data_IF_919941623918
#
_entry.id   IF_919941623918
#
_cell.length_a   1.000
_cell.length_b   1.000
_cell.length_c   1.000
_cell.angle_alpha   90.00
_cell.angle_beta   90.00
_cell.angle_gamma   90.00
#
_symmetry.space_group_name_H-M   'P 1'
#
loop_
_entity.id
_entity.type
_entity.pdbx_description
1 polymer ?
#
# COMPACT_ATOMS: atom_id res chain seq x y z
N UNK A 1 -21.63 -34.70 -3.21
CA UNK A 1 -22.25 -34.69 -1.93
C UNK A 1 -21.40 -34.44 -1.08
N UNK A 2 -21.93 -34.16 0.51
CA UNK A 2 -20.55 -34.00 1.63
C UNK A 2 -20.51 -34.74 2.08
N UNK A 3 -19.10 -35.34 2.34
CA UNK A 3 -18.46 -36.61 3.03
C UNK A 3 -18.34 -36.24 4.41
N UNK A 4 -18.23 -37.23 4.76
CA UNK A 4 -17.87 -37.67 6.77
C UNK A 4 -17.17 -36.87 7.12
N UNK A 5 -15.96 -37.07 6.33
CA UNK A 5 -14.70 -36.22 6.67
C UNK A 5 -14.81 -34.89 6.44
N UNK A 6 -15.86 -34.24 5.55
CA UNK A 6 -16.09 -32.54 5.44
C UNK A 6 -16.95 -32.44 6.83
N UNK A 7 -17.68 -33.11 7.06
CA UNK A 7 -19.02 -32.49 8.22
C UNK A 7 -18.21 -33.06 9.50
N UNK A 8 -16.81 -33.91 9.46
CA UNK A 8 -16.26 -34.01 11.07
C UNK A 8 -15.38 -32.87 10.95
N UNK A 9 -14.66 -32.48 9.49
CA UNK A 9 -13.39 -31.11 9.80
C UNK A 9 -14.60 -29.94 10.32
N UNK A 10 -15.59 -29.34 9.41
CA UNK A 10 -16.13 -28.34 9.05
C UNK A 10 -16.71 -28.32 11.25
N UNK A 11 -17.24 -29.50 11.77
CA UNK A 11 -17.32 -29.34 13.27
C UNK A 11 -16.59 -28.99 13.88
N UNK A 12 -15.14 -29.64 13.90
CA UNK A 12 -13.97 -29.06 14.63
C UNK A 12 -13.66 -28.29 14.27
N UNK A 13 -13.79 -27.46 13.32
CA UNK A 13 -13.11 -26.22 13.23
C UNK A 13 -14.23 -25.24 13.13
N UNK A 14 -15.63 -25.30 14.01
CA UNK A 14 -17.00 -24.55 13.73
C UNK A 14 -15.99 -23.00 14.43
N UNK A 15 -15.77 -22.85 15.33
CA UNK A 15 -14.97 -21.80 16.09
C UNK A 15 -14.47 -20.81 15.25
N UNK A 16 -13.75 -21.67 14.23
CA UNK A 16 -12.67 -20.79 13.38
C UNK A 16 -13.03 -21.00 12.10
N UNK A 17 -14.31 -20.76 11.55
CA UNK A 17 -14.99 -20.54 10.67
C UNK A 17 -14.49 -18.94 10.15
N UNK A 18 -13.93 -18.53 9.06
CA UNK A 18 -13.54 -17.32 8.59
C UNK A 18 -14.39 -17.13 7.23
N UNK A 19 -15.29 -16.18 6.55
CA UNK A 19 -15.09 -15.40 5.49
C UNK A 19 -14.91 -14.34 5.34
N UNK A 20 -14.15 -13.83 4.26
CA UNK A 20 -13.41 -12.30 3.88
C UNK A 20 -14.30 -12.45 2.47
N UNK A 21 -14.29 -10.98 2.37
CA UNK A 21 -14.66 -11.01 1.22
C UNK A 21 -14.22 -9.17 0.75
N UNK A 22 -13.51 -9.55 -0.47
CA UNK A 22 -12.64 -8.31 -0.74
C UNK A 22 -13.20 -6.96 -2.01
N UNK A 23 -12.52 -6.39 -2.06
CA UNK A 23 -13.43 -5.09 -2.40
C UNK A 23 -12.70 -4.73 -3.63
N UNK A 24 -13.78 -3.97 -4.46
CA UNK A 24 -13.07 -3.66 -5.93
C UNK A 24 -12.07 -3.19 -5.81
N UNK A 25 -10.94 -2.85 -7.09
CA UNK A 25 -9.95 -2.81 -6.70
C UNK A 25 -9.74 -1.30 -7.29
N UNK A 26 -9.16 -0.39 -6.97
CA UNK A 26 -9.40 1.05 -6.85
C UNK A 26 -11.04 1.35 -6.34
N UNK A 27 -11.28 1.19 -5.31
CA UNK A 27 -12.39 1.87 -4.50
C UNK A 27 -12.32 3.50 -4.28
N UNK A 28 -13.00 4.00 -4.52
CA UNK A 28 -12.84 5.72 -4.24
C UNK A 28 -12.72 5.55 -2.59
N UNK A 29 -13.73 4.93 -2.16
CA UNK A 29 -14.38 5.37 -0.69
C UNK A 29 -13.39 4.48 0.33
N UNK A 30 -12.38 3.62 -0.03
CA UNK A 30 -11.89 2.73 0.62
C UNK A 30 -10.33 3.69 0.43
N UNK A 31 -10.18 4.41 -0.84
CA UNK A 31 -8.90 5.28 -0.43
C UNK A 31 -9.35 6.63 -0.02
N UNK A 32 -10.68 7.30 0.37
CA UNK A 32 -11.04 8.11 1.18
C UNK A 32 -10.55 7.78 2.69
N UNK A 33 -11.16 6.82 3.16
CA UNK A 33 -10.74 5.91 3.97
C UNK A 33 -9.38 6.12 4.81
N UNK A 34 -8.27 5.59 3.56
CA UNK A 34 -7.17 5.54 3.76
C UNK A 34 -6.48 6.89 4.05
N UNK A 35 -6.76 7.84 2.96
CA UNK A 35 -6.57 9.36 3.18
C UNK A 35 -6.82 10.18 4.75
N UNK A 36 -8.01 9.94 5.01
CA UNK A 36 -8.70 10.40 6.44
C UNK A 36 -7.83 9.69 7.81
N UNK A 37 -7.04 8.36 7.13
CA UNK A 37 -6.47 8.06 8.46
C UNK A 37 -5.10 8.43 8.38
N UNK A 38 -4.50 8.70 6.98
CA UNK A 38 -3.42 10.03 7.13
C UNK A 38 -3.71 10.76 7.91
N UNK A 39 -4.65 11.78 7.52
CA UNK A 39 -5.24 13.00 8.48
C UNK A 39 -4.94 12.91 9.74
N UNK A 40 -5.31 11.60 10.36
CA UNK A 40 -5.37 11.50 12.28
C UNK A 40 -4.39 11.03 12.08
N UNK A 41 -3.05 10.48 11.67
CA UNK A 41 -2.19 9.88 12.23
C UNK A 41 -1.09 10.77 13.36
N UNK A 42 -1.57 10.72 14.95
CA UNK A 42 -0.46 11.16 15.45
C UNK A 42 1.20 11.09 14.70
N UNK A 43 1.95 12.18 14.92
CA UNK A 43 3.09 12.69 14.49
C UNK A 43 4.04 11.76 15.71
N UNK A 44 4.33 10.48 15.22
CA UNK A 44 4.70 9.50 16.10
C UNK A 44 6.64 9.72 15.34
N UNK A 45 7.49 9.49 16.09
CA UNK A 45 9.03 9.47 16.00
C UNK A 45 9.68 9.34 14.98
N UNK A 46 9.12 10.18 14.18
CA UNK A 46 10.12 10.74 12.77
C UNK A 46 9.45 9.71 11.79
N UNK A 47 8.72 8.75 11.58
CA UNK A 47 8.80 7.60 11.07
C UNK A 47 7.65 7.95 9.89
N UNK A 48 7.83 7.51 8.67
CA UNK A 48 6.92 7.55 7.52
C UNK A 48 5.45 6.73 7.84
N UNK A 49 4.60 6.86 7.47
CA UNK A 49 3.52 5.69 7.88
C UNK A 49 3.52 5.08 6.59
N UNK A 50 3.34 4.02 6.69
CA UNK A 50 3.00 2.89 5.37
C UNK A 50 1.56 3.33 4.39
N UNK A 51 0.71 3.93 4.74
CA UNK A 51 -0.45 4.66 4.19
C UNK A 51 -0.21 5.91 3.09
N UNK A 52 1.43 6.68 4.21
CA UNK A 52 1.78 8.26 2.87
C UNK A 52 2.42 6.98 2.34
N UNK A 53 3.49 5.90 2.43
CA UNK A 53 4.23 5.31 1.38
C UNK A 53 3.38 4.96 0.16
N UNK A 54 2.01 4.28 0.57
CA UNK A 54 1.32 3.74 -0.52
C UNK A 54 0.73 4.92 -1.42
N UNK A 55 0.09 6.22 -1.00
CA UNK A 55 -0.06 7.70 -1.91
C UNK A 55 1.10 7.80 -2.19
N UNK A 56 2.13 7.64 -1.83
CA UNK A 56 3.35 8.17 -3.03
C UNK A 56 3.80 7.03 -4.31
N UNK A 57 3.64 5.93 -3.59
CA UNK A 57 3.38 4.66 -4.85
C UNK A 57 2.37 5.24 -5.76
N UNK A 58 1.14 5.48 -5.15
CA UNK A 58 0.21 6.46 -6.57
C UNK A 58 0.67 7.28 -7.11
N UNK A 59 1.30 8.12 -6.20
CA UNK A 59 1.31 9.49 -7.07
C UNK A 59 2.79 9.08 -8.04
N UNK A 60 3.93 8.37 -7.93
CA UNK A 60 4.88 7.79 -8.83
C UNK A 60 4.13 7.16 -10.04
N UNK A 61 3.18 6.40 -9.64
CA UNK A 61 2.17 5.81 -10.93
C UNK A 61 1.79 6.85 -11.82
N UNK A 62 1.26 7.73 -11.10
CA UNK A 62 0.70 8.96 -12.11
C UNK A 62 1.54 9.41 -12.36
N UNK A 63 2.83 9.79 -11.81
CA UNK A 63 4.43 10.03 -12.76
C UNK A 63 4.51 9.61 -13.83
N UNK A 64 4.74 8.48 -13.93
CA UNK A 64 5.03 7.85 -15.08
C UNK A 64 4.08 7.52 -15.90
N UNK A 65 2.24 7.67 -16.01
CA UNK A 65 1.39 7.99 -16.95
C UNK A 65 1.73 9.32 -17.37
N UNK A 66 2.24 10.27 -16.85
CA UNK A 66 2.17 11.73 -17.80
C UNK A 66 3.76 12.01 -18.50
N UNK A 67 4.89 11.21 -17.63
CA UNK A 67 5.66 12.17 -18.43
C UNK A 67 6.56 10.63 -18.84
N UNK A 68 6.17 9.55 -18.77
CA UNK A 68 6.70 8.18 -19.53
C UNK A 68 7.61 7.94 -19.10
N UNK A 69 8.00 7.87 -17.86
CA UNK A 69 9.17 7.20 -17.03
C UNK A 69 8.76 7.26 -15.44
N UNK A 70 9.52 6.57 -14.73
CA UNK A 70 9.34 7.01 -13.17
C UNK A 70 10.16 7.88 -12.94
N UNK A 71 9.87 8.90 -11.10
CA UNK A 71 10.56 9.94 -10.73
C UNK A 71 11.96 9.52 -10.50
N UNK A 72 13.02 9.96 -10.62
CA UNK A 72 14.54 9.39 -10.40
C UNK A 72 15.25 8.85 -11.33
N UNK A 73 14.62 8.50 -12.48
CA UNK A 73 15.27 7.85 -14.05
C UNK A 73 15.48 8.61 -14.71
N UNK A 74 16.02 8.08 -15.99
CA UNK A 74 16.48 8.66 -17.21
C UNK A 74 17.32 10.41 -16.60
N UNK A 75 18.33 10.14 -15.73
CA UNK A 75 19.72 10.97 -15.48
C UNK A 75 18.69 12.70 -14.85
N UNK A 76 17.37 12.47 -14.96
CA UNK A 76 17.21 14.37 -14.41
C UNK A 76 17.54 13.82 -12.54
N UNK A 77 17.53 14.79 -12.16
CA UNK A 77 17.97 15.39 -10.90
C UNK A 77 16.85 15.07 -10.12
N UNK A 78 17.06 14.52 -8.86
CA UNK A 78 15.96 14.11 -8.18
C UNK A 78 15.33 14.48 -7.57
N UNK A 79 15.56 16.26 -6.98
CA UNK A 79 15.24 17.31 -7.20
C UNK A 79 14.44 18.29 -7.90
N UNK A 80 14.72 17.90 -9.09
CA UNK A 80 13.21 18.33 -10.15
C UNK A 80 12.41 17.62 -9.71
N UNK A 81 12.89 15.76 -10.13
CA UNK A 81 11.80 14.85 -9.97
C UNK A 81 10.69 14.81 -8.92
N UNK A 82 11.23 15.51 -7.95
CA UNK A 82 10.79 15.73 -6.11
C UNK A 82 9.68 17.00 -6.12
N UNK A 83 9.88 17.74 -6.42
CA UNK A 83 8.63 18.40 -7.33
C UNK A 83 8.18 18.96 -7.99
N UNK A 84 7.91 17.71 -8.90
CA UNK A 84 6.80 17.18 -9.85
C UNK A 84 5.86 15.89 -9.70
N UNK A 85 6.90 15.34 -8.68
CA UNK A 85 6.31 14.42 -7.90
C UNK A 85 5.22 14.67 -7.13
N UNK A 86 5.73 15.92 -5.91
CA UNK A 86 4.71 16.81 -4.96
C UNK A 86 3.71 17.02 -5.92
N UNK A 87 3.70 17.80 -6.83
CA UNK A 87 2.30 18.22 -7.10
C UNK A 87 1.09 17.27 -7.95
N UNK A 88 1.64 15.85 -8.12
CA UNK A 88 0.94 14.71 -8.20
C UNK A 88 0.57 14.60 -6.87
N UNK A 89 0.89 14.50 -5.50
CA UNK A 89 0.49 13.83 -4.46
C UNK A 89 -0.33 15.18 -3.96
N UNK A 90 -0.40 16.50 -4.42
CA UNK A 90 -1.79 17.43 -4.43
C UNK A 90 -2.88 17.49 -4.99
N UNK A 91 -2.34 16.54 -6.68
CA UNK A 91 -3.63 16.68 -7.69
C UNK A 91 -4.47 15.32 -6.70
N UNK A 92 -3.24 14.38 -6.28
CA UNK A 92 -4.63 13.17 -6.22
C UNK A 92 -5.78 13.54 -4.92
N UNK A 93 -4.64 13.87 -4.08
CA UNK A 93 -5.64 14.50 -2.82
C UNK A 93 -6.54 15.15 -3.16
N UNK A 94 -6.17 16.61 -3.99
CA UNK A 94 -7.31 17.34 -3.95
C UNK A 94 -8.65 16.81 -5.24
N UNK A 95 -8.26 14.94 -5.73
CA UNK A 95 -9.37 15.57 -6.51
C UNK A 95 -10.24 13.89 -5.83
N UNK A 96 -9.95 13.57 -4.53
CA UNK A 96 -10.04 12.65 -3.83
C UNK A 96 -11.53 13.23 -2.96
N UNK A 97 -11.76 14.16 -2.87
CA UNK A 97 -12.68 14.95 -2.27
C UNK A 97 -12.84 14.53 -1.09
N UNK A 98 -11.69 14.89 0.10
CA UNK A 98 -11.44 14.47 1.20
C UNK A 98 -12.30 15.63 2.33
N UNK A 99 -12.70 15.86 3.43
CA UNK A 99 -12.79 16.99 4.07
C UNK A 99 -11.50 17.84 4.63
N UNK A 100 -10.31 17.47 4.53
CA UNK A 100 -9.36 18.20 4.94
C UNK A 100 -7.64 17.99 4.01
N UNK A 101 -7.83 18.58 2.95
CA UNK A 101 -6.54 17.53 1.68
C UNK A 101 -5.61 18.91 2.68
N UNK A 102 -5.50 19.66 3.24
CA UNK A 102 -4.32 19.93 3.52
C UNK A 102 -3.90 19.44 5.14
N UNK A 103 -4.11 19.09 5.69
CA UNK A 103 -3.81 18.12 6.78
C UNK A 103 -3.20 16.93 6.29
N UNK A 104 -3.77 16.23 5.12
CA UNK A 104 -3.11 15.34 4.60
C UNK A 104 -1.80 15.40 3.83
N UNK A 105 -1.69 16.94 3.44
CA UNK A 105 -0.21 17.34 2.63
C UNK A 105 0.34 17.49 3.75
N UNK A 106 -0.16 17.87 4.70
CA UNK A 106 1.14 17.97 5.77
C UNK A 106 1.83 16.51 6.69
N UNK A 107 0.63 15.83 6.55
CA UNK A 107 1.35 14.66 6.75
C UNK A 107 2.39 13.47 5.77
N UNK A 108 2.43 14.40 5.04
CA UNK A 108 3.55 13.73 3.70
C UNK A 108 4.61 14.27 3.81
N UNK A 109 5.98 13.94 4.31
CA UNK A 109 7.26 14.26 4.58
C UNK A 109 8.14 14.54 3.57
N UNK A 110 8.53 16.06 3.35
CA UNK A 110 9.58 16.31 1.85
C UNK A 110 10.78 15.46 1.86
N UNK A 111 10.90 15.00 2.96
CA UNK A 111 12.04 13.94 2.56
C UNK A 111 11.62 12.10 2.34
N UNK A 112 10.26 12.06 2.25
CA UNK A 112 9.64 10.88 1.93
C UNK A 112 9.56 11.30 0.35
N UNK A 113 9.18 12.13 -0.21
CA UNK A 113 8.87 12.38 -1.75
C UNK A 113 10.42 12.25 -2.53
N UNK A 114 11.57 12.98 -1.61
CA UNK A 114 12.86 12.84 -1.81
C UNK A 114 13.52 11.48 -2.18
N UNK A 115 12.85 10.32 -1.19
CA UNK A 115 13.25 9.19 -1.61
C UNK A 115 12.62 8.67 -2.36
N UNK A 116 11.59 8.26 -2.96
CA UNK A 116 10.51 8.04 -3.93
C UNK A 116 11.39 8.28 -5.13
N UNK A 117 11.94 9.53 -5.54
CA UNK A 117 13.38 9.72 -6.96
C UNK A 117 14.10 8.95 -6.53
N UNK A 118 15.05 9.28 -5.15
CA UNK A 118 16.31 8.35 -4.60
C UNK A 118 16.16 6.81 -5.53
N UNK A 119 14.93 6.24 -4.72
CA UNK A 119 14.74 5.13 -5.19
C UNK A 119 14.81 4.47 -6.77
N UNK A 120 14.45 5.69 -7.89
CA UNK A 120 14.71 5.87 -9.04
C UNK A 120 14.22 4.52 -9.80
N UNK A 121 13.00 3.93 -9.68
CA UNK A 121 12.17 2.55 -9.47
C UNK A 121 13.05 1.26 -9.52
N UNK A 122 14.08 1.33 -8.70
CA UNK A 122 14.58 -0.37 -8.16
C UNK A 122 14.19 -0.93 -8.07
N UNK A 123 14.45 -1.91 -7.89
CA UNK A 123 13.80 -3.44 -7.51
C UNK A 123 15.22 -4.05 -6.66
N UNK A 124 15.47 -3.93 -5.15
CA UNK A 124 16.37 -4.46 -4.65
C UNK A 124 16.31 -5.94 -4.31
N UNK A 125 16.86 -7.02 -4.71
CA UNK A 125 17.00 -8.27 -4.07
C UNK A 125 16.20 -8.96 -3.17
N UNK A 126 17.04 -8.19 -1.69
CA UNK A 126 16.46 -8.83 -0.51
C UNK A 126 14.86 -8.35 -0.34
N UNK A 127 14.41 -6.99 -0.97
CA UNK A 127 13.17 -6.68 -0.90
C UNK A 127 12.62 -7.50 -1.60
N UNK A 128 12.79 -7.84 -2.56
CA UNK A 128 11.90 -8.50 -3.68
C UNK A 128 11.70 -10.02 -3.65
N UNK A 129 12.86 -10.47 -2.74
CA UNK A 129 13.14 -11.91 -2.08
C UNK A 129 12.16 -12.32 -0.81
N UNK A 130 11.79 -10.89 0.14
CA UNK A 130 10.78 -10.99 1.32
C UNK A 130 9.87 -10.84 0.96
N UNK A 131 9.00 -10.06 -0.56
CA UNK A 131 7.75 -9.72 -1.10
C UNK A 131 7.40 -11.43 -1.62
N UNK A 132 8.35 -11.80 -2.35
CA UNK A 132 7.95 -13.23 -2.99
C UNK A 132 8.00 -14.48 -2.49
N UNK A 133 8.60 -14.20 -1.00
CA UNK A 133 8.08 -14.97 0.19
C UNK A 133 6.63 -14.59 0.58
N UNK A 134 6.48 -13.80 1.02
CA UNK A 134 5.21 -13.35 0.90
C UNK A 134 3.68 -13.58 0.41
N UNK A 135 4.17 -13.14 -1.01
CA UNK A 135 3.05 -13.61 -1.71
C UNK A 135 2.99 -15.15 -2.02
N UNK A 136 3.97 -15.83 -2.08
CA UNK A 136 4.08 -16.89 -1.87
C UNK A 136 3.03 -17.78 -1.22
N UNK A 137 3.17 -17.72 -0.02
CA UNK A 137 2.06 -17.65 1.30
C UNK A 137 0.70 -17.73 1.38
N UNK A 138 0.73 -16.27 0.45
CA UNK A 138 -0.75 -15.29 0.15
C UNK A 138 -1.48 -16.56 -0.75
N UNK A 139 -0.69 -17.20 -1.99
CA UNK A 139 -1.42 -17.68 -2.91
C UNK A 139 -1.43 -19.16 -2.41
N UNK A 140 -0.67 -19.83 -1.27
CA UNK A 140 -0.79 -21.48 -1.27
C UNK A 140 -1.61 -21.11 0.46
N UNK A 141 -2.24 -19.90 0.90
CA UNK A 141 -3.72 -20.13 1.41
C UNK A 141 -4.78 -19.71 1.28
N UNK A 142 -4.64 -19.06 -0.34
CA UNK A 142 -6.05 -19.28 -1.19
C UNK A 142 -5.97 -20.59 -2.21
N UNK A 143 -5.02 -21.49 -2.64
CA UNK A 143 -5.14 -22.54 -3.03
C UNK A 143 -5.64 -23.34 -2.45
N UNK A 144 -4.85 -23.55 -1.18
CA UNK A 144 -5.67 -24.63 -0.02
C UNK A 144 -6.67 -24.46 0.42
N UNK A 145 -7.05 -23.49 0.41
CA UNK A 145 -8.33 -22.37 1.60
C UNK A 145 -8.19 -22.48 3.03
N UNK A 146 -6.98 -23.04 3.28
CA UNK A 146 -6.05 -22.74 4.59
C UNK A 146 -5.78 -21.57 5.05
N UNK A 147 -5.87 -21.36 6.49
CA UNK A 147 -5.45 -20.28 7.28
C UNK A 147 -6.21 -18.78 6.36
N UNK A 148 -6.11 -17.96 6.97
CA UNK A 148 -6.80 -16.62 6.77
C UNK A 148 -5.87 -15.74 5.55
N UNK A 149 -6.34 -15.66 4.29
CA UNK A 149 -5.10 -14.81 3.25
C UNK A 149 -5.59 -12.79 4.42
N UNK A 150 -4.76 -12.13 4.02
CA UNK A 150 -4.31 -10.52 4.42
C UNK A 150 -6.17 -9.82 3.68
N UNK A 151 -6.33 -9.03 4.34
CA UNK A 151 -7.82 -8.57 3.77
C UNK A 151 -7.42 -7.12 2.93
N UNK A 152 -6.56 -7.41 1.95
CA UNK A 152 -6.61 -6.40 0.52
C UNK A 152 -4.74 -5.91 0.13
N UNK A 153 -4.75 -4.70 0.76
CA UNK A 153 -3.32 -4.33 0.70
C UNK A 153 -2.31 -4.30 1.73
N UNK A 154 -1.00 -5.52 1.44
CA UNK A 154 0.23 -4.90 2.14
C UNK A 154 1.08 -4.35 1.37
N UNK A 155 1.40 -3.66 2.93
CA UNK A 155 2.31 -2.66 2.46
C UNK A 155 3.75 -3.12 3.35
N UNK A 156 5.18 -2.47 3.03
CA UNK A 156 6.37 -3.07 3.37
C UNK A 156 7.25 -2.30 4.08
N UNK A 157 7.77 -1.56 4.69
CA UNK A 157 8.77 -0.66 4.80
C UNK A 157 10.05 -1.13 4.95
N UNK A 158 11.09 -1.46 4.21
CA UNK A 158 12.03 -1.76 4.78
C UNK A 158 13.12 -0.78 4.87
N UNK A 159 13.20 0.33 5.45
CA UNK A 159 13.54 1.83 6.23
C UNK A 159 13.53 0.81 7.78
N UNK A 160 12.29 0.87 8.21
CA UNK A 160 11.66 0.59 9.40
C UNK A 160 11.71 -0.62 9.83
N UNK A 161 11.57 -1.38 8.92
CA UNK A 161 11.14 -2.77 8.73
C UNK A 161 9.94 -3.50 9.22
N UNK A 162 9.05 -2.05 9.06
CA UNK A 162 7.32 -2.10 9.35
C UNK A 162 6.69 -2.55 8.53
N UNK A 163 5.36 -3.17 8.60
CA UNK A 163 4.83 -3.64 7.35
C UNK A 163 3.14 -3.48 8.01
N UNK A 164 2.27 -3.26 7.25
CA UNK A 164 0.60 -2.27 7.65
C UNK A 164 0.02 -3.56 6.59
N UNK A 165 -1.28 -3.89 6.89
CA UNK A 165 -2.38 -4.11 6.25
C UNK A 165 -3.20 -2.94 5.98
N UNK A 166 -3.99 -2.69 5.22
CA UNK A 166 -4.82 -1.72 4.31
C UNK A 166 -6.31 -2.87 3.77
N UNK A 167 -7.47 -2.24 3.94
CA UNK A 167 -8.76 -2.60 3.18
C UNK A 167 -8.70 -1.36 2.49
N UNK A 168 -8.87 -1.75 0.81
CA UNK A 168 -8.78 -0.78 0.23
C UNK A 168 -9.92 -0.83 -0.95
#
# INVERSE_FOLDING_TARGET
MISEDLCYRFCKNANGIRMQRGTNMDSPKAFQDLLSGIANSSEDDGAVSSAVWFLLLRAADKFHREKGRYPGTNGVPCTIDALDLKQRVVSIISASRVENPESIISQVPQNAIAEICRYGAGELHVIASLIGGIAAQEVIKLATNQYVPFDNTFIYDGHTQRSSVFRM
#
